data_IF_339751089023
#
_entry.id   IF_339751089023
#
_cell.length_a   1.000
_cell.length_b   1.000
_cell.length_c   1.000
_cell.angle_alpha   90.00
_cell.angle_beta   90.00
_cell.angle_gamma   90.00
#
_symmetry.space_group_name_H-M   'P 1'
#
loop_
_entity.id
_entity.type
_entity.pdbx_description
1 polymer ?
#
# COMPACT_ATOMS: atom_id res chain seq x y z
N UNK A 1 47.20 -63.83 -6.38
CA UNK A 1 46.34 -62.48 -5.73
C UNK A 1 45.67 -61.82 -6.55
N UNK A 2 44.38 -61.62 -6.47
CA UNK A 2 43.84 -60.38 -7.88
C UNK A 2 43.46 -59.37 -6.67
N UNK A 3 44.60 -58.19 -6.41
CA UNK A 3 43.84 -56.72 -6.01
C UNK A 3 42.23 -55.92 -7.09
N UNK A 4 41.35 -56.46 -6.38
CA UNK A 4 40.03 -56.06 -7.15
C UNK A 4 39.74 -54.57 -6.57
N UNK A 5 40.28 -53.36 -7.55
CA UNK A 5 39.98 -52.10 -7.24
C UNK A 5 38.37 -51.84 -7.69
N UNK A 6 37.81 -51.44 -5.95
CA UNK A 6 36.45 -50.99 -6.31
C UNK A 6 36.12 -49.57 -6.53
N UNK A 7 36.31 -49.08 -8.11
CA UNK A 7 35.88 -47.80 -8.25
C UNK A 7 34.57 -47.19 -8.03
N UNK A 8 34.28 -46.68 -6.77
CA UNK A 8 33.33 -45.84 -6.36
C UNK A 8 32.65 -44.80 -7.34
N UNK A 9 31.89 -45.03 -8.25
CA UNK A 9 30.92 -44.33 -8.97
C UNK A 9 30.21 -43.12 -8.08
N UNK A 10 30.72 -42.20 -8.38
CA UNK A 10 29.83 -40.93 -7.57
C UNK A 10 28.59 -41.03 -8.43
N UNK A 11 27.40 -40.75 -8.09
CA UNK A 11 25.93 -40.52 -8.47
C UNK A 11 26.32 -38.98 -9.27
N UNK A 12 26.32 -39.13 -10.78
CA UNK A 12 25.76 -37.67 -11.60
C UNK A 12 25.28 -36.86 -10.88
N UNK A 13 25.37 -35.82 -10.73
CA UNK A 13 24.88 -34.86 -10.19
C UNK A 13 23.70 -34.56 -11.44
N UNK A 14 22.29 -34.64 -10.88
CA UNK A 14 21.32 -34.63 -11.79
C UNK A 14 21.31 -32.88 -12.21
N UNK A 15 21.64 -32.76 -13.84
CA UNK A 15 21.50 -31.61 -14.00
C UNK A 15 20.30 -30.82 -14.13
N UNK A 16 19.77 -30.17 -12.92
CA UNK A 16 18.93 -29.21 -12.90
C UNK A 16 18.23 -28.71 -13.86
N UNK A 17 17.77 -29.23 -15.36
CA UNK A 17 17.11 -28.19 -16.15
C UNK A 17 16.66 -26.59 -15.69
N UNK A 18 16.60 -26.01 -16.37
CA UNK A 18 15.92 -24.49 -15.93
C UNK A 18 14.72 -24.11 -15.61
N UNK A 19 14.86 -24.34 -14.24
CA UNK A 19 13.44 -23.89 -13.60
C UNK A 19 13.18 -22.46 -14.42
N UNK A 20 11.96 -22.77 -14.97
CA UNK A 20 11.02 -21.67 -15.57
C UNK A 20 10.38 -21.31 -14.50
N UNK A 21 11.40 -19.97 -14.31
CA UNK A 21 11.05 -18.85 -13.03
C UNK A 21 9.81 -18.07 -13.24
N UNK A 22 8.94 -18.80 -12.53
CA UNK A 22 7.57 -17.83 -12.67
C UNK A 22 7.09 -16.41 -12.53
N UNK A 23 6.54 -15.92 -12.95
CA UNK A 23 6.42 -14.37 -13.50
C UNK A 23 7.04 -13.16 -12.25
N UNK A 24 6.48 -13.98 -11.07
CA UNK A 24 6.80 -13.36 -9.59
C UNK A 24 8.16 -13.67 -9.37
N UNK A 25 9.23 -14.91 -9.65
CA UNK A 25 10.78 -14.97 -9.14
C UNK A 25 11.18 -13.64 -10.10
N UNK A 26 10.85 -13.37 -11.29
CA UNK A 26 11.30 -12.42 -12.51
C UNK A 26 11.23 -10.82 -11.92
N UNK A 27 10.26 -11.01 -10.66
CA UNK A 27 9.77 -9.22 -10.99
C UNK A 27 11.05 -8.28 -10.65
N UNK A 28 12.28 -8.78 -10.09
CA UNK A 28 13.98 -7.69 -10.00
C UNK A 28 14.08 -7.47 -11.27
N UNK A 29 13.65 -7.88 -12.77
CA UNK A 29 13.69 -7.61 -14.10
C UNK A 29 12.64 -7.01 -14.51
N UNK A 30 11.57 -6.97 -14.70
CA UNK A 30 10.04 -6.70 -15.35
C UNK A 30 9.75 -5.68 -14.40
N UNK A 31 10.39 -5.18 -13.38
CA UNK A 31 9.92 -4.11 -12.27
C UNK A 31 10.15 -2.39 -13.34
N UNK A 32 11.27 -2.42 -13.32
CA UNK A 32 11.89 -1.03 -13.82
C UNK A 32 11.24 -1.00 -15.09
N UNK A 33 11.09 -1.98 -15.96
CA UNK A 33 10.51 -1.99 -17.51
C UNK A 33 8.68 -1.40 -17.25
N UNK A 34 8.28 -1.80 -15.99
CA UNK A 34 6.87 -1.75 -16.02
C UNK A 34 6.48 -0.44 -15.56
N UNK A 35 7.55 0.15 -14.65
CA UNK A 35 7.89 1.34 -14.17
C UNK A 35 7.36 2.47 -14.92
N UNK A 36 8.70 2.46 -16.08
CA UNK A 36 8.78 3.07 -17.32
C UNK A 36 7.70 3.08 -18.29
N UNK A 37 6.96 1.68 -18.38
CA UNK A 37 5.74 1.82 -19.30
C UNK A 37 4.42 2.43 -18.62
N UNK A 38 4.51 2.40 -17.58
CA UNK A 38 3.31 2.98 -16.60
C UNK A 38 3.64 4.71 -16.76
N UNK A 39 5.05 4.94 -16.54
CA UNK A 39 5.30 6.44 -16.62
C UNK A 39 5.66 7.17 -17.77
N UNK A 40 5.39 6.63 -19.28
CA UNK A 40 5.19 6.10 -21.07
C UNK A 40 3.76 6.42 -20.96
N UNK A 41 2.87 5.82 -20.32
CA UNK A 41 1.82 5.30 -20.59
C UNK A 41 0.70 6.99 -20.10
N UNK A 42 1.10 7.22 -18.65
CA UNK A 42 0.62 8.43 -17.52
C UNK A 42 1.10 9.64 -18.66
N UNK A 43 2.43 10.13 -19.30
CA UNK A 43 2.85 11.13 -19.82
C UNK A 43 2.44 11.15 -20.76
N UNK A 44 1.86 10.58 -21.72
CA UNK A 44 1.30 10.69 -22.89
C UNK A 44 -0.08 11.16 -23.29
N UNK A 45 -1.09 10.39 -21.91
CA UNK A 45 -2.20 10.89 -21.65
C UNK A 45 -2.58 12.05 -20.98
N UNK A 46 -1.40 12.54 -20.20
CA UNK A 46 -1.35 13.66 -19.71
C UNK A 46 -0.64 15.02 -20.59
N UNK A 47 0.11 14.38 -22.02
CA UNK A 47 0.53 15.43 -22.76
C UNK A 47 -0.90 15.47 -24.09
N UNK A 48 -1.67 14.85 -23.61
CA UNK A 48 -2.94 14.38 -24.42
C UNK A 48 -4.63 15.04 -24.00
N UNK A 49 -4.23 15.59 -23.20
CA UNK A 49 -4.80 16.08 -21.71
C UNK A 49 -4.34 17.86 -22.05
N UNK A 50 -3.22 18.14 -22.36
CA UNK A 50 -2.59 19.17 -22.13
C UNK A 50 -3.11 20.07 -23.66
N UNK A 51 -2.78 18.98 -24.79
CA UNK A 51 -2.86 19.65 -26.38
C UNK A 51 -4.48 19.52 -26.57
N UNK A 52 -4.89 19.22 -25.77
CA UNK A 52 -6.89 18.71 -25.94
C UNK A 52 -7.37 20.03 -25.17
N UNK A 53 -6.85 20.71 -24.28
CA UNK A 53 -7.05 21.30 -23.55
C UNK A 53 -8.46 21.04 -22.44
N UNK A 54 -8.64 19.61 -21.92
CA UNK A 54 -9.41 19.00 -21.06
C UNK A 54 -8.82 19.39 -19.85
N UNK A 55 -7.39 19.54 -19.58
CA UNK A 55 -6.88 19.68 -18.07
C UNK A 55 -6.55 18.31 -17.54
N UNK A 56 -5.96 18.46 -16.33
CA UNK A 56 -6.17 17.13 -15.23
C UNK A 56 -4.88 18.11 -14.30
N UNK A 57 -5.78 17.70 -12.82
CA UNK A 57 -7.27 17.09 -12.62
C UNK A 57 -8.35 17.48 -13.55
N UNK A 58 -9.36 16.80 -13.22
CA UNK A 58 -10.93 17.66 -14.07
C UNK A 58 -11.02 18.71 -13.47
N UNK A 59 -11.09 19.70 -14.29
CA UNK A 59 -11.92 20.97 -13.71
C UNK A 59 -13.20 20.47 -13.08
N UNK A 60 -13.74 19.84 -12.95
CA UNK A 60 -15.27 19.30 -12.47
C UNK A 60 -14.98 18.08 -11.33
N UNK A 61 -13.95 17.90 -10.56
CA UNK A 61 -14.06 17.99 -9.47
C UNK A 61 -14.93 17.95 -8.29
N UNK A 62 -15.84 17.36 -8.16
CA UNK A 62 -16.74 17.72 -7.24
C UNK A 62 -16.59 18.07 -5.44
N UNK A 63 -15.28 17.80 -5.33
CA UNK A 63 -14.84 18.05 -3.45
C UNK A 63 -13.47 17.80 -4.29
N UNK A 64 -12.97 18.79 -4.48
CA UNK A 64 -11.61 19.26 -4.85
C UNK A 64 -10.86 19.72 -2.76
N UNK A 65 -11.55 19.51 -2.06
CA UNK A 65 -11.00 19.84 -0.97
C UNK A 65 -10.76 18.87 -0.44
N UNK A 66 -10.94 17.29 -0.46
CA UNK A 66 -10.56 16.19 -0.42
C UNK A 66 -9.35 15.75 -0.72
N UNK A 67 -8.83 16.44 -1.72
CA UNK A 67 -7.48 15.72 -2.64
C UNK A 67 -6.09 16.94 -2.19
N UNK A 68 -5.39 16.03 -1.83
CA UNK A 68 -4.30 17.10 -1.93
C UNK A 68 -3.73 18.03 -3.05
N UNK A 69 -3.92 17.86 -4.56
CA UNK A 69 -4.01 18.19 -5.27
C UNK A 69 -4.92 19.08 -5.64
N UNK A 70 -6.28 18.67 -5.47
CA UNK A 70 -7.21 19.87 -5.70
C UNK A 70 -6.85 21.47 -5.99
N UNK A 71 -5.99 21.97 -5.09
CA UNK A 71 -5.52 23.38 -5.53
C UNK A 71 -4.64 23.57 -6.89
N UNK A 72 -4.27 22.31 -7.41
CA UNK A 72 -3.70 22.41 -8.75
C UNK A 72 -4.37 23.10 -9.79
N UNK A 73 -4.19 24.35 -10.36
CA UNK A 73 -4.67 24.45 -11.74
C UNK A 73 -4.47 24.04 -12.68
N UNK A 74 -5.93 23.10 -13.35
CA UNK A 74 -5.89 21.67 -13.92
C UNK A 74 -4.70 22.43 -15.59
N UNK A 75 -4.76 23.71 -16.03
CA UNK A 75 -4.19 24.13 -16.96
C UNK A 75 -2.28 24.08 -17.02
N UNK A 76 -2.14 24.28 -15.73
CA UNK A 76 -0.51 23.98 -15.12
C UNK A 76 -0.53 22.57 -14.56
N UNK A 77 -1.57 22.00 -14.08
CA UNK A 77 -1.69 20.73 -13.97
C UNK A 77 -1.08 19.50 -15.12
N UNK A 78 -1.56 19.57 -16.05
CA UNK A 78 -1.68 18.68 -17.11
C UNK A 78 -0.03 18.88 -17.80
N UNK A 79 0.36 19.63 -17.97
CA UNK A 79 1.81 20.11 -18.48
C UNK A 79 2.98 19.60 -17.97
N UNK A 80 2.86 19.89 -16.55
CA UNK A 80 3.70 19.14 -15.38
C UNK A 80 3.64 17.99 -15.02
N UNK A 81 2.50 17.14 -15.03
CA UNK A 81 2.50 15.95 -14.68
C UNK A 81 3.22 15.10 -16.28
N UNK A 82 2.53 16.09 -17.26
CA UNK A 82 3.03 14.86 -18.54
C UNK A 82 4.91 15.33 -18.38
N UNK A 83 5.39 16.57 -18.60
CA UNK A 83 6.89 16.95 -18.57
C UNK A 83 7.39 15.64 -17.38
N UNK A 84 6.98 15.84 -16.11
CA UNK A 84 7.65 14.90 -14.85
C UNK A 84 7.54 13.68 -15.28
N UNK A 85 6.38 13.02 -16.15
CA UNK A 85 6.12 11.30 -16.15
C UNK A 85 6.94 10.80 -17.87
N UNK A 86 6.92 11.76 -18.42
CA UNK A 86 7.86 11.42 -19.45
C UNK A 86 9.67 11.58 -19.25
N UNK A 87 10.60 12.44 -18.55
CA UNK A 87 11.16 12.54 -17.71
C UNK A 87 11.14 11.15 -17.01
N UNK A 88 10.58 10.50 -16.29
CA UNK A 88 10.32 9.26 -15.13
C UNK A 88 10.18 8.56 -16.22
N UNK A 89 9.99 8.54 -17.15
CA UNK A 89 9.98 7.27 -17.98
C UNK A 89 11.51 7.23 -18.94
N UNK A 90 11.83 8.40 -18.85
CA UNK A 90 13.40 7.91 -19.74
C UNK A 90 14.39 7.54 -18.21
N UNK A 91 13.96 8.40 -17.46
CA UNK A 91 14.72 7.78 -15.92
C UNK A 91 14.82 6.40 -15.74
N UNK A 92 13.78 6.01 -16.03
CA UNK A 92 13.10 4.42 -15.57
C UNK A 92 13.91 3.61 -16.48
N UNK A 93 13.85 4.24 -17.84
CA UNK A 93 14.49 3.06 -19.00
C UNK A 93 16.08 3.43 -18.96
N UNK A 94 17.01 3.85 -18.41
CA UNK A 94 17.76 4.01 -18.18
C UNK A 94 18.07 3.15 -16.48
N UNK A 95 17.84 3.35 -15.34
CA UNK A 95 17.35 1.67 -14.18
C UNK A 95 17.02 0.56 -15.19
N UNK A 96 16.14 0.18 -15.89
CA UNK A 96 15.81 -0.77 -16.02
C UNK A 96 17.03 -2.03 -17.52
N UNK A 97 17.83 -0.42 -17.97
CA UNK A 97 18.91 -1.33 -18.83
C UNK A 97 20.25 -1.40 -17.90
N UNK A 98 20.73 -0.58 -16.93
CA UNK A 98 20.94 -1.03 -15.82
C UNK A 98 21.79 -1.99 -15.72
N UNK A 99 22.81 -2.76 -16.03
CA UNK A 99 23.95 -4.10 -15.54
C UNK A 99 24.10 -4.49 -14.42
N UNK A 100 24.48 -4.91 -13.69
CA UNK A 100 25.33 -5.49 -12.54
C UNK A 100 26.49 -5.41 -12.92
N UNK A 101 27.60 -4.21 -11.76
CA UNK A 101 28.90 -3.86 -12.23
C UNK A 101 29.14 -3.16 -13.66
N UNK A 102 28.27 -2.26 -13.65
CA UNK A 102 28.23 -1.15 -14.41
C UNK A 102 29.49 0.04 -13.40
N UNK A 103 29.79 0.75 -13.58
CA UNK A 103 29.86 1.91 -12.73
C UNK A 103 28.74 3.23 -12.88
N UNK A 104 28.70 3.43 -12.07
CA UNK A 104 27.37 4.64 -11.92
C UNK A 104 27.84 6.05 -11.20
N UNK A 105 27.91 7.08 -11.80
CA UNK A 105 28.37 8.29 -11.29
C UNK A 105 27.05 8.47 -9.77
N UNK A 106 27.97 8.77 -8.34
CA UNK A 106 27.38 8.85 -7.11
C UNK A 106 26.43 9.81 -7.20
N UNK A 107 26.28 10.87 -7.77
CA UNK A 107 25.15 12.07 -8.66
C UNK A 107 23.99 10.97 -8.98
N UNK A 108 24.31 10.66 -10.42
CA UNK A 108 23.35 10.15 -11.19
C UNK A 108 22.38 9.12 -9.84
N UNK A 109 23.49 8.05 -9.64
CA UNK A 109 22.35 7.20 -8.40
C UNK A 109 21.86 7.94 -7.48
N UNK A 110 22.44 9.12 -7.12
CA UNK A 110 21.34 9.77 -6.14
C UNK A 110 20.63 10.40 -6.51
N UNK A 111 20.43 10.96 -7.93
CA UNK A 111 19.12 11.65 -8.83
C UNK A 111 18.27 10.35 -8.68
N UNK A 112 18.61 9.13 -9.45
CA UNK A 112 17.52 8.29 -10.13
C UNK A 112 16.80 7.59 -8.31
N UNK A 113 17.38 7.22 -7.75
CA UNK A 113 16.98 6.84 -6.44
C UNK A 113 15.91 8.35 -5.82
N UNK A 114 16.49 9.10 -6.13
CA UNK A 114 15.43 10.20 -5.08
C UNK A 114 14.58 10.70 -5.99
N UNK A 115 13.89 10.89 -7.51
CA UNK A 115 13.18 10.67 -8.35
C UNK A 115 12.58 9.57 -7.94
N UNK A 116 12.65 8.64 -7.52
CA UNK A 116 11.72 7.40 -7.93
C UNK A 116 11.36 6.84 -6.83
N UNK A 117 12.32 7.43 -5.31
CA UNK A 117 11.49 7.49 -4.49
C UNK A 117 10.21 8.50 -3.88
N UNK A 118 10.78 9.75 -4.71
CA UNK A 118 9.81 10.96 -4.53
C UNK A 118 8.38 10.73 -5.07
N UNK A 119 8.34 10.41 -6.46
CA UNK A 119 7.28 9.48 -6.95
C UNK A 119 6.93 9.00 -6.57
N UNK A 120 6.95 7.65 -6.44
CA UNK A 120 6.67 6.63 -5.25
C UNK A 120 5.66 6.90 -3.80
N UNK A 121 6.54 7.94 -3.03
CA UNK A 121 5.56 8.79 -2.34
C UNK A 121 4.53 9.50 -2.47
N UNK A 122 4.76 10.63 -3.96
CA UNK A 122 3.38 11.49 -4.55
C UNK A 122 2.50 9.91 -5.01
N UNK A 123 2.59 9.38 -5.89
CA UNK A 123 1.60 8.53 -6.43
C UNK A 123 0.65 7.20 -5.27
N UNK A 124 1.73 7.55 -3.73
CA UNK A 124 1.26 6.33 -2.98
C UNK A 124 0.18 6.98 -1.77
N UNK A 125 0.35 8.45 -1.95
CA UNK A 125 0.08 9.42 -0.39
C UNK A 125 -0.39 10.74 -0.73
N UNK A 126 0.48 11.14 -2.18
CA UNK A 126 0.01 12.97 -2.02
C UNK A 126 -1.51 12.21 -2.99
N UNK A 127 -1.07 11.71 -4.00
CA UNK A 127 -2.28 11.40 -5.13
C UNK A 127 -3.71 10.53 -4.37
N UNK A 128 -3.52 9.83 -3.74
CA UNK A 128 -4.77 9.31 -3.36
C UNK A 128 -5.27 10.25 -2.60
N UNK A 129 -6.46 10.18 -2.24
CA UNK A 129 -7.34 10.88 -1.09
C UNK A 129 -8.30 9.95 -0.17
N UNK A 130 -9.03 10.48 0.54
CA UNK A 130 -10.21 9.49 1.58
C UNK A 130 -10.92 8.84 0.77
N UNK A 131 -11.26 9.13 -0.42
CA UNK A 131 -12.50 8.56 -1.26
C UNK A 131 -11.72 6.98 -1.78
N UNK A 132 -10.49 6.52 -2.10
CA UNK A 132 -10.32 5.78 -1.99
C UNK A 132 -10.19 5.05 -1.09
N UNK A 133 -10.39 5.30 0.65
CA UNK A 133 -10.21 4.80 1.43
C UNK A 133 -11.39 4.04 1.85
N UNK A 134 -12.83 5.16 1.47
CA UNK A 134 -13.94 5.11 1.96
C UNK A 134 -14.65 3.99 0.77
N UNK A 135 -14.05 3.50 -0.28
CA UNK A 135 -14.16 3.05 -0.92
C UNK A 135 -13.41 1.67 -0.50
N UNK A 136 -12.35 1.38 0.01
CA UNK A 136 -11.75 0.31 0.34
C UNK A 136 -12.78 -0.40 1.65
N UNK A 137 -13.39 0.80 2.48
CA UNK A 137 -14.15 0.50 3.82
C UNK A 137 -15.75 -0.37 3.29
N UNK A 138 -16.31 0.66 2.39
CA UNK A 138 -18.08 0.45 2.01
C UNK A 138 -17.64 -0.91 1.45
N UNK A 139 -17.08 -0.90 0.19
CA UNK A 139 -17.34 -1.85 -1.09
C UNK A 139 -17.42 -3.01 -0.50
N UNK A 140 -16.80 -3.85 0.66
CA UNK A 140 -17.22 -4.44 0.71
C UNK A 140 -18.63 -5.05 1.40
N UNK A 141 -19.11 -4.02 2.46
CA UNK A 141 -20.48 -3.58 2.86
C UNK A 141 -21.59 -3.76 1.71
N UNK A 142 -21.03 -3.06 0.43
CA UNK A 142 -22.19 -2.53 -0.73
C UNK A 142 -22.13 -3.90 -1.32
N UNK A 143 -21.13 -4.22 -1.51
CA UNK A 143 -20.96 -5.88 -2.57
C UNK A 143 -22.06 -6.79 -1.34
N UNK A 144 -21.51 -7.05 -0.05
CA UNK A 144 -23.16 -7.98 0.32
C UNK A 144 -24.45 -7.26 0.29
N UNK A 145 -24.78 -6.23 0.39
CA UNK A 145 -26.17 -5.55 0.40
C UNK A 145 -26.83 -5.61 -0.95
N UNK A 146 -25.80 -5.06 -2.38
CA UNK A 146 -26.48 -4.57 -3.58
C UNK A 146 -27.22 -5.56 -3.82
N UNK A 147 -27.26 -7.48 -3.50
CA UNK A 147 -28.14 -8.12 -3.80
C UNK A 147 -29.91 -7.94 -3.30
N UNK A 148 -29.88 -7.16 -2.26
CA UNK A 148 -30.68 -6.88 -1.45
C UNK A 148 -31.58 -5.72 -1.45
N UNK A 149 -30.43 -4.45 -1.95
CA UNK A 149 -30.48 -3.23 -2.06
C UNK A 149 -30.62 -2.44 -3.49
N UNK A 150 -31.59 -1.45 -4.18
CA UNK A 150 -31.19 -1.39 -5.33
C UNK A 150 -31.01 0.25 -5.79
N UNK A 151 -30.62 1.36 -4.66
CA UNK A 151 -29.59 2.19 -4.50
C UNK A 151 -28.62 1.72 -4.31
N UNK A 152 -28.20 1.00 -3.38
CA UNK A 152 -26.30 0.05 -3.06
C UNK A 152 -25.93 -0.01 -4.26
N UNK A 153 -27.00 -0.99 -5.55
CA UNK A 153 -26.43 -1.07 -6.46
C UNK A 153 -25.94 -0.05 -7.55
N UNK A 154 -26.86 0.61 -7.31
CA UNK A 154 -26.15 1.75 -8.16
C UNK A 154 -25.32 2.72 -7.61
N UNK A 155 -24.78 2.93 -6.53
CA UNK A 155 -23.83 3.64 -6.02
C UNK A 155 -22.54 2.35 -6.07
N UNK A 156 -22.33 1.24 -6.17
CA UNK A 156 -21.46 0.62 -6.93
C UNK A 156 -20.93 0.58 -8.15
N UNK A 157 -21.94 1.21 -8.83
CA UNK A 157 -21.43 1.57 -10.21
C UNK A 157 -20.39 2.90 -10.24
N UNK A 158 -21.08 4.02 -9.30
CA UNK A 158 -20.11 5.01 -8.97
C UNK A 158 -18.86 4.90 -8.21
N UNK A 159 -18.58 4.29 -7.61
CA UNK A 159 -17.52 3.43 -7.06
C UNK A 159 -16.63 3.46 -8.13
N UNK A 160 -17.12 3.13 -9.33
CA UNK A 160 -15.77 2.61 -10.48
C UNK A 160 -15.86 3.91 -11.51
N UNK A 161 -15.98 5.50 -11.23
CA UNK A 161 -16.11 6.22 -11.70
C UNK A 161 -14.37 6.91 -12.19
N UNK A 162 -13.91 7.56 -13.43
CA UNK A 162 -12.56 7.99 -13.48
C UNK A 162 -11.53 8.22 -12.84
N UNK A 163 -12.07 8.73 -11.45
CA UNK A 163 -11.58 9.27 -10.61
C UNK A 163 -10.99 8.22 -9.70
N UNK A 164 -11.59 7.43 -9.26
CA UNK A 164 -11.50 6.42 -8.86
C UNK A 164 -10.65 5.04 -9.22
N UNK A 165 -10.30 5.16 -11.35
CA UNK A 165 -9.65 4.49 -11.50
C UNK A 165 -8.10 5.45 -11.83
N UNK A 166 -8.22 6.19 -11.64
CA UNK A 166 -6.91 7.32 -12.00
C UNK A 166 -6.64 7.04 -10.51
N UNK A 167 -7.02 7.43 -9.15
CA UNK A 167 -6.46 7.00 -8.05
C UNK A 167 -6.06 5.51 -7.71
N UNK A 168 -6.43 4.53 -8.54
CA UNK A 168 -6.01 2.87 -8.37
C UNK A 168 -4.61 2.88 -9.82
N UNK A 169 -4.75 3.52 -10.53
CA UNK A 169 -3.59 4.04 -11.37
C UNK A 169 -2.24 4.38 -10.79
N UNK A 170 -3.04 5.67 -9.67
CA UNK A 170 -1.63 5.99 -9.03
C UNK A 170 -0.78 5.24 -8.57
N UNK A 171 -1.70 4.57 -7.44
CA UNK A 171 -1.54 3.35 -6.73
C UNK A 171 -0.38 2.26 -7.38
N UNK A 172 -1.19 1.85 -8.39
CA UNK A 172 0.09 0.59 -9.31
C UNK A 172 1.08 1.27 -9.64
N UNK A 173 1.17 2.72 -10.19
CA UNK A 173 2.36 3.36 -10.50
C UNK A 173 3.20 3.94 -9.05
N UNK A 174 2.46 3.66 -8.32
CA UNK A 174 3.65 3.87 -7.59
C UNK A 174 4.08 2.93 -6.60
N UNK A 175 3.47 1.56 -6.68
CA UNK A 175 4.41 0.75 -6.19
C UNK A 175 5.34 0.12 -7.06
N UNK A 176 4.72 0.36 -8.41
CA UNK A 176 5.80 0.04 -9.74
C UNK A 176 7.14 0.95 -9.41
N UNK A 177 7.04 2.24 -8.79
CA UNK A 177 8.14 2.71 -8.99
C UNK A 177 9.26 2.58 -7.53
N UNK A 178 7.86 2.05 -6.62
CA UNK A 178 8.76 2.03 -5.45
C UNK A 178 9.79 0.53 -5.76
N UNK A 179 9.35 -0.21 -6.56
CA UNK A 179 9.91 -1.59 -6.99
C UNK A 179 10.92 -1.49 -8.23
N UNK A 180 10.95 -0.38 -8.96
CA UNK A 180 11.92 -0.62 -9.90
C UNK A 180 13.20 0.42 -9.08
N UNK A 181 12.44 1.37 -8.38
CA UNK A 181 13.97 1.80 -7.57
C UNK A 181 14.69 1.51 -6.40
N UNK A 182 13.95 0.41 -5.56
CA UNK A 182 14.32 -0.91 -4.68
C UNK A 182 15.41 -1.53 -5.79
N UNK A 183 15.38 -2.23 -6.43
CA UNK A 183 15.55 -2.90 -7.34
C UNK A 183 16.66 -2.16 -8.19
N UNK A 184 17.08 -0.87 -8.49
CA UNK A 184 17.58 -0.34 -9.09
C UNK A 184 18.87 0.28 -7.59
N UNK A 185 18.94 0.77 -6.85
CA UNK A 185 19.25 0.88 -5.07
C UNK A 185 20.09 -0.57 -5.31
N UNK A 186 19.72 -1.85 -5.16
CA UNK A 186 19.92 -2.73 -4.78
C UNK A 186 21.39 -3.27 -5.72
N UNK A 187 20.93 -2.98 -6.83
CA UNK A 187 21.72 -3.52 -7.89
C UNK A 187 22.95 -2.36 -8.08
N UNK A 188 22.46 -1.44 -7.64
CA UNK A 188 24.39 -0.34 -7.82
C UNK A 188 24.78 -0.25 -6.42
N UNK A 189 24.38 -1.28 -5.28
CA UNK A 189 24.94 -1.17 -3.78
C UNK A 189 25.45 -2.05 -3.73
N UNK A 190 25.46 -2.99 -5.15
CA UNK A 190 26.16 -4.76 -4.97
C UNK A 190 25.22 -6.23 -3.75
N UNK A 191 24.06 -5.03 -3.49
CA UNK A 191 23.33 -5.73 -2.52
C UNK A 191 22.50 -7.22 -3.37
N UNK A 192 22.53 -8.25 -2.84
CA UNK A 192 20.97 -8.85 -3.10
C UNK A 192 19.87 -8.55 -3.54
N UNK A 193 19.65 -8.00 -5.56
CA UNK A 193 18.28 -7.50 -6.10
C UNK A 193 17.20 -7.96 -5.00
N UNK A 194 17.66 -9.11 -4.90
CA UNK A 194 15.38 -10.05 -4.39
C UNK A 194 15.68 -9.70 -2.42
N UNK A 195 16.49 -9.91 -2.15
CA UNK A 195 16.68 -9.47 -0.34
C UNK A 195 16.90 -8.68 -0.05
N UNK A 196 17.84 -7.88 -0.52
CA UNK A 196 18.40 -6.60 -0.36
C UNK A 196 19.58 -6.88 0.82
N UNK A 197 20.16 -8.08 1.14
CA UNK A 197 21.58 -8.51 1.76
C UNK A 197 22.64 -8.15 1.09
N UNK A 198 23.71 -7.49 1.92
CA UNK A 198 24.68 -8.37 2.78
C UNK A 198 25.40 -7.85 3.56
N UNK A 199 25.03 -6.43 4.00
CA UNK A 199 25.27 -6.51 5.64
C UNK A 199 24.08 -5.09 6.26
N UNK A 200 22.92 -5.35 6.24
CA UNK A 200 22.20 -3.99 7.61
C UNK A 200 21.95 -4.48 8.90
N UNK A 201 22.57 -5.08 9.49
CA UNK A 201 22.32 -5.81 10.80
C UNK A 201 21.21 -4.87 11.81
N UNK A 202 22.34 -3.77 11.91
CA UNK A 202 22.21 -2.52 12.67
C UNK A 202 20.28 -1.84 12.45
N UNK A 203 20.46 -1.61 10.48
CA UNK A 203 19.16 -0.93 10.78
C UNK A 203 17.66 -2.42 10.51
N UNK A 204 17.99 -3.36 10.43
CA UNK A 204 16.86 -4.52 10.73
C UNK A 204 17.05 -4.80 12.19
N UNK A 205 18.08 -4.72 13.12
CA UNK A 205 17.89 -4.63 14.39
C UNK A 205 17.54 -3.62 14.49
N UNK A 206 16.64 -2.24 14.28
CA UNK A 206 16.41 -1.02 14.41
C UNK A 206 14.99 -1.48 14.54
N UNK A 207 14.04 -1.78 12.88
CA UNK A 207 12.98 -2.01 13.03
C UNK A 207 12.47 -3.20 13.61
N UNK A 208 13.20 -4.28 13.94
CA UNK A 208 12.68 -5.55 14.81
C UNK A 208 12.47 -4.98 16.18
N UNK A 209 13.15 -4.32 16.64
CA UNK A 209 13.82 -3.79 18.38
C UNK A 209 11.48 -2.77 18.71
N UNK A 210 11.65 -1.93 17.46
CA UNK A 210 10.01 -1.07 17.46
C UNK A 210 8.94 -1.61 16.99
N UNK A 211 8.96 -3.01 16.41
CA UNK A 211 8.09 -3.81 15.34
C UNK A 211 7.21 -3.87 16.22
N UNK A 212 7.57 -4.28 17.55
CA UNK A 212 5.85 -5.14 18.57
C UNK A 212 5.46 -3.52 18.80
N UNK A 213 6.18 -2.35 19.14
CA UNK A 213 5.14 -1.40 19.44
C UNK A 213 4.75 -1.01 18.37
N UNK A 214 5.10 -0.38 17.19
CA UNK A 214 4.46 0.00 15.68
C UNK A 214 3.63 -1.15 16.10
N UNK A 215 3.57 -2.14 15.86
CA UNK A 215 1.95 -3.15 15.41
C UNK A 215 0.96 -3.09 17.30
N UNK A 216 1.12 -2.48 17.83
CA UNK A 216 0.11 -1.94 19.00
C UNK A 216 -0.34 -0.66 18.80
N UNK A 217 0.29 0.19 18.64
CA UNK A 217 -0.23 1.50 18.16
C UNK A 217 -1.11 1.65 17.00
N UNK A 218 -0.46 0.64 15.72
CA UNK A 218 -1.29 0.44 14.35
C UNK A 218 -2.03 -0.26 14.79
N UNK A 219 -2.76 -0.94 16.04
CA UNK A 219 -3.46 -1.74 16.31
C UNK A 219 -4.90 -0.94 17.15
N UNK A 220 -4.18 -0.21 18.22
CA UNK A 220 -4.93 0.67 18.78
C UNK A 220 -5.63 1.82 18.93
N UNK A 221 -5.67 2.18 17.04
CA UNK A 221 -5.89 3.38 16.60
C UNK A 221 -7.40 3.06 15.52
N UNK A 222 -7.22 1.86 15.10
CA UNK A 222 -8.71 0.94 14.64
C UNK A 222 -9.56 0.28 15.75
N UNK A 223 -8.88 0.12 16.58
CA UNK A 223 -9.64 -0.24 18.24
C UNK A 223 -10.75 0.96 18.29
N UNK A 224 -9.76 2.21 18.70
CA UNK A 224 -10.77 3.49 19.20
C UNK A 224 -11.68 3.74 18.13
N UNK A 225 -11.22 3.69 16.89
CA UNK A 225 -12.23 4.63 15.76
C UNK A 225 -13.57 2.92 15.81
N UNK A 226 -13.28 2.25 16.28
CA UNK A 226 -14.33 0.77 16.22
C UNK A 226 -15.42 1.16 17.38
N UNK A 227 -14.03 1.70 18.19
CA UNK A 227 -15.58 2.41 20.13
C UNK A 227 -16.35 3.07 19.52
N UNK A 228 -15.95 3.83 18.74
CA UNK A 228 -16.56 5.77 19.27
C UNK A 228 -17.87 4.78 18.19
N UNK A 229 -17.62 3.79 16.99
CA UNK A 229 -18.71 3.35 16.09
C UNK A 229 -19.85 2.31 16.64
N UNK A 230 -18.92 2.00 17.48
CA UNK A 230 -20.42 0.59 18.45
C UNK A 230 -21.19 1.82 19.73
N UNK A 231 -20.37 2.81 20.33
CA UNK A 231 -21.11 3.40 21.04
C UNK A 231 -22.01 4.47 20.38
N UNK A 232 -22.36 4.99 19.12
CA UNK A 232 -23.03 5.07 18.56
C UNK A 232 -24.05 4.58 18.36
N UNK A 233 -24.00 3.20 17.70
CA UNK A 233 -24.84 1.92 17.87
C UNK A 233 -25.81 1.52 19.16
N UNK A 234 -24.81 2.07 20.19
CA UNK A 234 -25.50 1.77 21.60
C UNK A 234 -26.83 2.42 21.96
N UNK A 235 -26.70 3.98 21.30
CA UNK A 235 -27.63 4.96 21.81
C UNK A 235 -26.61 6.05 22.38
N UNK A 236 -25.20 6.17 22.19
CA UNK A 236 -24.67 7.15 22.90
C UNK A 236 -24.16 7.63 22.31
N UNK A 237 -24.49 9.17 22.20
CA UNK A 237 -24.10 10.18 21.06
C UNK A 237 -22.95 10.81 21.16
N UNK A 238 -22.20 10.17 21.22
CA UNK A 238 -20.10 10.73 20.99
C UNK A 238 -19.85 11.32 20.44
N UNK A 239 -19.33 13.11 20.81
CA UNK A 239 -19.19 13.74 20.16
C UNK A 239 -20.18 14.27 18.32
N UNK A 240 -21.25 14.12 18.73
CA UNK A 240 -22.63 14.40 17.97
C UNK A 240 -23.77 14.99 18.83
N UNK A 241 -24.41 15.43 18.55
CA UNK A 241 -25.81 16.04 19.32
C UNK A 241 -27.01 14.50 18.78
N UNK A 242 -28.06 15.30 20.08
CA UNK A 242 -28.74 13.72 20.14
C UNK A 242 -30.11 13.57 18.89
N UNK A 243 -30.32 15.05 18.54
CA UNK A 243 -30.56 15.24 17.35
C UNK A 243 -29.80 14.55 16.22
N UNK A 244 -28.95 14.81 15.66
CA UNK A 244 -27.74 14.00 15.10
C UNK A 244 -27.90 12.86 14.97
N UNK A 245 -27.69 12.16 16.20
CA UNK A 245 -27.62 10.64 16.26
C UNK A 245 -28.93 10.29 15.93
N UNK A 246 -30.09 10.70 16.95
CA UNK A 246 -31.44 10.07 16.36
C UNK A 246 -31.68 10.17 14.44
N UNK A 247 -31.09 11.12 13.64
CA UNK A 247 -31.36 11.42 12.61
C UNK A 247 -30.33 10.48 11.70
N UNK A 248 -29.40 9.64 12.32
CA UNK A 248 -28.34 8.97 11.97
C UNK A 248 -29.21 7.54 11.79
N UNK A 249 -29.53 7.56 13.03
CA UNK A 249 -30.73 5.98 13.12
C UNK A 249 -31.54 5.76 12.39
N UNK A 250 -32.48 7.13 11.92
CA UNK A 250 -33.30 6.95 10.98
C UNK A 250 -33.37 6.59 9.98
N UNK A 251 -32.01 7.46 9.15
CA UNK A 251 -31.76 7.27 7.51
C UNK A 251 -31.18 5.79 7.82
N UNK A 252 -30.74 4.99 8.97
CA UNK A 252 -30.00 3.57 8.77
C UNK A 252 -28.58 3.49 8.59
N UNK A 253 -28.21 4.59 8.91
CA UNK A 253 -26.88 5.54 9.35
C UNK A 253 -26.13 4.10 10.84
N UNK A 254 -26.84 3.77 11.14
CA UNK A 254 -26.30 2.55 12.45
C UNK A 254 -26.06 1.27 11.93
N UNK A 255 -26.44 1.03 10.80
CA UNK A 255 -25.83 -0.38 9.94
C UNK A 255 -24.39 -0.49 9.33
N UNK A 256 -24.48 1.40 8.32
CA UNK A 256 -23.15 1.46 8.73
C UNK A 256 -22.34 1.66 9.75
N UNK A 257 -22.39 2.42 10.18
CA UNK A 257 -21.76 2.28 12.00
C UNK A 257 -21.56 1.23 12.76
N UNK A 258 -22.58 0.04 12.36
CA UNK A 258 -22.03 -1.05 12.89
C UNK A 258 -21.06 -2.22 12.58
N UNK A 259 -20.71 -1.94 11.10
CA UNK A 259 -20.20 -3.01 10.06
C UNK A 259 -18.94 -2.05 10.05
N UNK A 260 -18.95 -0.68 9.70
CA UNK A 260 -17.42 0.03 9.36
C UNK A 260 -16.86 -0.83 11.46
N UNK A 261 -17.63 -0.01 12.07
CA UNK A 261 -16.54 -0.33 13.69
C UNK A 261 -16.22 -2.18 13.60
N UNK A 262 -17.44 -3.02 13.48
CA UNK A 262 -16.67 -4.43 13.05
C UNK A 262 -15.77 -4.63 12.32
N UNK A 263 -15.67 -4.31 10.75
CA UNK A 263 -14.36 -3.83 10.17
C UNK A 263 -13.12 -3.49 10.80
N UNK A 264 -13.46 -2.26 11.41
CA UNK A 264 -12.11 -1.84 12.08
C UNK A 264 -11.81 -2.36 13.02
N UNK A 265 -12.49 -3.63 14.29
CA UNK A 265 -12.03 -4.47 14.79
C UNK A 265 -11.50 -6.08 14.14
N UNK A 266 -12.01 -5.95 13.23
CA UNK A 266 -11.59 -7.29 12.20
C UNK A 266 -9.67 -7.11 11.57
N UNK A 267 -9.46 -5.39 11.35
CA UNK A 267 -8.42 -4.88 10.88
C UNK A 267 -7.34 -4.79 11.99
N UNK A 268 -8.18 -4.56 13.11
CA UNK A 268 -7.05 -4.37 14.37
C UNK A 268 -6.63 -5.77 15.27
N UNK A 269 -7.60 -7.06 14.92
CA UNK A 269 -7.49 -8.30 15.07
C UNK A 269 -6.49 -8.35 14.39
N UNK A 270 -6.67 -8.72 13.14
CA UNK A 270 -6.05 -8.85 12.25
C UNK A 270 -3.80 -8.15 12.51
N UNK A 271 -4.46 -7.11 12.60
CA UNK A 271 -2.90 -6.31 12.70
C UNK A 271 -1.93 -6.81 13.93
N UNK A 272 -2.54 -7.28 14.80
CA UNK A 272 -2.21 -7.84 16.49
C UNK A 272 -1.37 -9.04 15.87
N UNK A 273 -2.11 -9.82 14.48
CA UNK A 273 -1.75 -11.03 13.85
C UNK A 273 0.03 -10.56 13.49
N UNK A 274 0.46 -9.87 13.07
CA UNK A 274 1.84 -9.59 12.96
C UNK A 274 2.72 -9.49 14.14
N UNK A 275 2.10 -9.85 15.59
CA UNK A 275 3.52 -10.07 16.11
C UNK A 275 2.81 -11.05 17.42
N UNK A 276 1.44 -12.11 16.88
CA UNK A 276 1.12 -13.25 17.41
C UNK A 276 1.24 -14.15 16.50
N UNK A 277 1.36 -15.61 17.26
CA UNK A 277 1.37 -16.87 16.41
C UNK A 277 0.83 -17.44 15.70
N UNK A 278 -0.80 -17.17 15.69
CA UNK A 278 -1.69 -17.38 14.46
C UNK A 278 -1.62 -16.52 13.53
N UNK A 279 -1.18 -15.01 13.67
CA UNK A 279 -0.57 -14.76 12.38
C UNK A 279 0.50 -15.23 11.49
N UNK A 280 1.69 -15.70 12.05
CA UNK A 280 2.54 -16.79 11.20
C UNK A 280 1.81 -18.65 11.08
N UNK A 281 0.84 -18.81 11.56
CA UNK A 281 0.85 -20.08 11.81
C UNK A 281 -0.56 -20.26 11.98
N UNK A 282 -1.60 -20.20 10.84
CA UNK A 282 -2.85 -20.88 10.94
C UNK A 282 -3.34 -21.43 11.96
N UNK A 283 -4.12 -21.31 12.88
CA UNK A 283 -5.19 -21.75 13.98
C UNK A 283 -5.52 -22.77 13.81
N UNK A 284 -5.39 -24.00 14.42
CA UNK A 284 -5.92 -25.14 14.55
C UNK A 284 -7.22 -25.51 14.25
N UNK A 285 -8.29 -24.27 14.18
CA UNK A 285 -9.53 -24.43 14.06
C UNK A 285 -9.71 -24.08 12.48
N UNK A 286 -8.97 -23.81 11.76
CA UNK A 286 -9.32 -23.35 10.16
C UNK A 286 -9.13 -25.04 9.88
N UNK A 287 -9.97 -25.50 9.33
CA UNK A 287 -10.28 -26.63 9.08
C UNK A 287 -9.05 -26.78 7.75
N UNK A 288 -8.90 -26.40 6.73
CA UNK A 288 -7.95 -26.25 5.40
C UNK A 288 -6.78 -26.29 6.02
N UNK A 289 -6.37 -25.08 6.55
CA UNK A 289 -5.11 -24.54 6.46
C UNK A 289 -4.48 -24.38 8.07
N UNK A 290 -4.89 -25.46 8.83
CA UNK A 290 -4.60 -26.07 10.10
C UNK A 290 -3.14 -26.04 10.25
N UNK A 291 -2.45 -25.21 11.12
CA UNK A 291 -0.90 -25.76 11.20
C UNK A 291 -0.41 -25.36 10.46
N UNK A 292 -1.05 -24.65 8.62
CA UNK A 292 0.32 -24.20 7.76
C UNK A 292 0.67 -23.17 7.92
N UNK A 293 2.26 -22.59 7.93
CA UNK A 293 3.23 -21.76 7.81
C UNK A 293 1.78 -20.20 7.18
N UNK A 294 1.42 -19.38 7.64
CA UNK A 294 0.86 -18.17 6.76
C UNK A 294 1.46 -17.81 5.89
N UNK A 295 1.73 -17.26 4.31
CA UNK A 295 2.53 -16.97 3.52
C UNK A 295 2.96 -15.40 3.52
N UNK A 296 4.07 -15.11 3.71
CA UNK A 296 4.48 -13.27 4.13
C UNK A 296 3.51 -12.51 3.32
N UNK A 297 3.59 -13.14 1.87
CA UNK A 297 2.40 -11.87 1.39
C UNK A 297 0.82 -11.85 1.62
N UNK A 298 0.56 -12.55 2.28
CA UNK A 298 -0.64 -12.72 2.50
C UNK A 298 -1.23 -11.76 4.06
N UNK A 299 0.31 -11.39 4.58
CA UNK A 299 0.19 -10.13 5.84
C UNK A 299 0.39 -9.05 5.10
N UNK A 300 1.84 -9.18 4.66
CA UNK A 300 2.40 -7.99 4.18
C UNK A 300 1.79 -7.34 2.91
N UNK A 301 1.19 -7.41 1.97
CA UNK A 301 0.60 -6.99 0.71
C UNK A 301 -0.69 -6.15 1.12
N UNK A 302 -1.81 -6.72 2.21
CA UNK A 302 -2.85 -6.09 2.48
C UNK A 302 -2.24 -4.41 3.58
N UNK A 303 -1.45 -5.56 4.21
CA UNK A 303 -1.36 -4.41 5.37
C UNK A 303 0.05 -3.05 4.64
N UNK A 304 0.65 -3.14 3.66
CA UNK A 304 1.20 -2.51 2.96
C UNK A 304 -0.36 -1.71 2.22
N UNK A 305 -1.16 -2.09 1.42
CA UNK A 305 -1.88 -1.45 0.73
C UNK A 305 -2.44 -0.15 1.89
N UNK A 306 -3.75 -1.04 2.68
CA UNK A 306 -4.14 -0.50 3.60
C UNK A 306 -3.48 0.83 4.87
N UNK A 307 -2.01 0.59 4.83
CA UNK A 307 -1.20 1.58 5.50
C UNK A 307 -0.96 3.17 4.48
N UNK A 308 -0.71 2.52 2.71
CA UNK A 308 -0.58 3.92 2.63
C UNK A 308 -1.79 4.31 2.21
N UNK A 309 -3.10 3.98 2.11
CA UNK A 309 -4.32 4.73 2.06
C UNK A 309 -4.62 5.05 2.89
N UNK A 310 -4.44 4.56 4.23
CA UNK A 310 -4.37 5.54 5.31
C UNK A 310 -3.71 6.51 5.48
N UNK A 311 -2.25 6.32 5.15
CA UNK A 311 -1.84 7.49 5.23
C UNK A 311 -2.07 8.52 4.35
N UNK A 312 -2.37 8.56 3.56
CA UNK A 312 -3.41 9.62 2.25
C UNK A 312 -4.34 9.97 2.30
N UNK A 313 -5.40 9.39 2.81
CA UNK A 313 -6.88 9.76 3.38
C UNK A 313 -6.39 10.30 4.79
N UNK A 314 -5.72 9.52 5.58
CA UNK A 314 -5.24 10.66 7.02
C UNK A 314 -5.34 12.10 6.64
N UNK A 315 -3.99 12.55 5.59
CA UNK A 315 -3.37 13.48 5.20
C UNK A 315 -4.72 14.51 5.11
N UNK A 316 -4.88 13.85 3.73
CA UNK A 316 -6.48 14.53 3.14
C UNK A 316 -7.17 15.25 4.12
N UNK A 317 -7.95 14.53 5.31
CA UNK A 317 -8.76 14.76 6.27
C UNK A 317 -8.11 16.02 7.17
N UNK A 318 -6.73 15.53 7.50
CA UNK A 318 -5.96 16.67 8.30
C UNK A 318 -5.68 17.90 7.74
N UNK A 319 -5.74 17.67 6.38
CA UNK A 319 -6.20 19.38 5.36
C UNK A 319 -7.08 20.32 5.65
N UNK A 320 -8.22 19.09 5.17
CA UNK A 320 -9.77 19.56 5.17
C UNK A 320 -10.16 19.97 6.66
N UNK A 321 -9.68 19.62 7.55
CA UNK A 321 -10.42 19.56 9.49
C UNK A 321 -9.45 20.50 9.81
N UNK A 322 -8.22 20.84 9.69
CA UNK A 322 -7.12 21.84 10.55
C UNK A 322 -7.30 22.76 9.74
N UNK A 323 -6.83 22.95 8.17
CA UNK A 323 -6.50 24.13 7.44
C UNK A 323 -7.72 24.57 6.89
N UNK A 324 -8.61 24.17 6.56
CA UNK A 324 -10.16 24.70 5.86
C UNK A 324 -10.98 24.61 7.28
N UNK A 325 -10.90 24.54 8.40
CA UNK A 325 -11.71 24.85 9.42
C UNK A 325 -13.44 24.14 9.61
N UNK A 326 -13.11 23.05 8.92
CA UNK A 326 -14.34 22.31 8.66
C UNK A 326 -15.24 21.40 9.89
N UNK A 327 -13.99 21.30 10.81
CA UNK A 327 -14.58 20.40 11.67
C UNK A 327 -14.57 21.51 13.40
N UNK A 328 -15.81 21.48 13.66
CA UNK A 328 -16.31 22.18 14.98
C UNK A 328 -15.92 21.17 16.51
N UNK A 329 -15.17 21.40 17.73
CA UNK A 329 -15.22 20.93 18.61
C UNK A 329 -16.43 20.29 19.21
N UNK A 330 -17.26 20.23 18.63
CA UNK A 330 -19.12 19.23 18.79
C UNK A 330 -18.75 17.69 18.04
N UNK A 331 -17.96 18.10 16.98
CA UNK A 331 -17.86 16.78 15.97
C UNK A 331 -16.58 15.93 16.29
N UNK A 332 -15.80 16.01 17.43
CA UNK A 332 -14.84 15.72 17.55
C UNK A 332 -15.14 14.01 17.81
N UNK A 333 -16.07 13.27 18.29
CA UNK A 333 -15.91 11.75 17.87
C UNK A 333 -16.34 11.44 16.42
N UNK A 334 -16.31 11.60 15.56
CA UNK A 334 -16.88 11.45 14.31
C UNK A 334 -15.66 11.97 13.66
N UNK A 335 -14.99 12.64 13.67
CA UNK A 335 -13.41 12.71 12.67
C UNK A 335 -12.00 12.31 14.17
N UNK A 336 -11.93 12.71 15.08
CA UNK A 336 -10.74 12.86 16.23
C UNK A 336 -10.01 11.51 16.07
N UNK A 337 -10.91 10.07 15.97
CA UNK A 337 -10.36 8.90 15.58
C UNK A 337 -9.46 8.84 14.30
N UNK A 338 -9.90 9.93 13.41
CA UNK A 338 -9.23 9.49 12.17
C UNK A 338 -8.35 10.65 11.62
N UNK A 339 -8.40 11.67 12.61
CA UNK A 339 -6.98 12.22 12.65
C UNK A 339 -5.46 11.60 13.19
N UNK A 340 -6.08 10.53 14.18
CA UNK A 340 -5.11 9.79 13.95
C UNK A 340 -4.22 8.32 12.23
N UNK A 341 -5.01 8.89 11.42
CA UNK A 341 -5.06 7.66 10.47
C UNK A 341 -3.16 7.34 9.90
N UNK A 342 -2.49 9.10 9.82
CA UNK A 342 -1.53 9.08 9.23
C UNK A 342 -0.22 8.06 10.13
N UNK A 343 -1.16 8.38 11.75
CA UNK A 343 -0.11 7.39 12.43
C UNK A 343 -0.12 6.27 12.56
N UNK A 344 -1.50 5.63 12.43
CA UNK A 344 -1.70 4.22 12.14
C UNK A 344 -1.03 3.64 10.81
N UNK A 345 -1.21 4.54 9.48
CA UNK A 345 -0.53 3.95 8.53
C UNK A 345 1.06 3.89 8.58
N UNK A 346 1.26 4.79 9.27
CA UNK A 346 3.04 4.73 9.12
C UNK A 346 3.35 3.50 10.41
N UNK A 347 2.73 3.27 11.42
CA UNK A 347 2.72 2.73 12.18
C UNK A 347 2.66 0.84 11.51
N UNK A 348 1.27 0.52 10.93
CA UNK A 348 0.88 -0.44 9.94
C UNK A 348 2.27 -0.74 8.86
N UNK A 349 2.81 0.44 8.25
CA UNK A 349 3.70 0.24 7.56
C UNK A 349 4.94 -0.50 8.14
N UNK A 350 5.46 -0.10 9.32
CA UNK A 350 6.46 -0.33 10.31
C UNK A 350 5.97 -1.88 10.31
N UNK A 351 5.52 -2.10 11.23
CA UNK A 351 4.70 -3.61 11.54
C UNK A 351 4.76 -4.12 10.20
N UNK A 352 4.24 -3.99 9.10
CA UNK A 352 4.45 -4.76 8.03
C UNK A 352 6.13 -5.26 7.60
N UNK A 353 6.78 -4.03 7.77
CA UNK A 353 8.06 -4.53 7.24
C UNK A 353 8.91 -5.08 8.49
N UNK A 354 8.39 -5.17 9.24
CA UNK A 354 9.06 -5.81 10.90
C UNK A 354 8.82 -7.53 10.86
N UNK A 355 7.23 -7.09 10.64
CA UNK A 355 6.90 -9.08 10.25
C UNK A 355 7.39 -9.66 9.40
N UNK A 356 7.88 -8.91 7.82
CA UNK A 356 8.61 -9.20 6.80
C UNK A 356 10.03 -9.19 7.27
N UNK A 357 10.45 -8.84 7.58
CA UNK A 357 11.93 -9.24 8.41
C UNK A 357 12.20 -10.00 9.10
N UNK A 358 11.12 -10.62 9.89
CA UNK A 358 11.50 -11.60 11.02
C UNK A 358 10.82 -13.41 10.21
N UNK A 359 10.15 -12.87 8.86
CA UNK A 359 9.13 -13.80 8.17
C UNK A 359 10.17 -14.30 7.08
N UNK A 360 11.38 -13.57 6.90
CA UNK A 360 11.85 -13.92 5.40
C UNK A 360 12.47 -14.43 5.70
N UNK A 361 12.88 -16.53 5.28
CA UNK A 361 13.74 -17.30 5.49
C UNK A 361 14.97 -17.09 4.39
N UNK A 362 15.70 -18.28 4.65
CA UNK A 362 16.95 -17.96 3.64
C UNK A 362 16.58 -17.41 1.93
N UNK A 363 17.71 -16.93 1.49
CA UNK A 363 17.13 -16.58 -0.08
C UNK A 363 18.68 -17.48 -0.63
N UNK A 364 17.56 -17.81 -1.78
CA UNK A 364 17.71 -18.92 -2.54
C UNK A 364 18.22 -18.44 -4.17
N UNK A 365 18.72 -16.74 -4.36
CA UNK A 365 19.17 -16.32 -4.77
C UNK A 365 20.32 -15.72 -4.37
N UNK A 366 21.10 -15.71 -2.89
CA UNK A 366 22.07 -14.92 -2.49
C UNK A 366 22.62 -16.19 -1.36
N UNK A 367 21.90 -17.25 -0.92
CA UNK A 367 22.47 -18.17 -0.08
C UNK A 367 22.35 -18.06 1.35
N UNK A 368 22.24 -16.81 1.75
CA UNK A 368 22.33 -16.22 3.03
C UNK A 368 20.92 -16.98 3.85
N UNK A 369 21.69 -17.20 4.62
CA UNK A 369 20.43 -17.56 5.59
C UNK A 369 19.76 -16.98 6.77
N UNK A 370 18.48 -17.24 6.95
CA UNK A 370 17.07 -16.74 7.65
C UNK A 370 17.68 -15.46 8.56
#
# INVERSE_FOLDING_TARGET
>A
MNETTMVTTAPAAAERGPARGGFWRRWPQWAPWAATLWALGYGLTALGWTLTGSGFPPAADPEPELSLVGDVPADAGAPLFAAVALAAAGTGAVMARHRAGAEVPRWWRRFAVGLGGLLAVVLLVVVPDMRILAVLGYVPMIVALAPFDAGLRADLGNAFGPEHVHQVLALAGGFLWAAATVVYARRTAGSCVRCGRPDRAARVATVLRWGRAATYVAAVIPALYAATRWLWVAGVPMGMSREQLDAAAADGGMVAAAFLGSFALVGTVLTLGLVQRWGEVFPRWIPVLRGRSVPVGLAVVPATVVAMLATAGGLSLTKTGLLDARFTASDWAAVGPAMLWPLWGVALAWAALAYWLRRRGGCATCGAEG
#
